data_IF_859344379839
#
_entry.id   IF_859344379839
#
_cell.length_a   1.000
_cell.length_b   1.000
_cell.length_c   1.000
_cell.angle_alpha   90.00
_cell.angle_beta   90.00
_cell.angle_gamma   90.00
#
_symmetry.space_group_name_H-M   'P 1'
#
loop_
_entity.id
_entity.type
_entity.pdbx_description
1 polymer ?
#
# COMPACT_ATOMS: atom_id res chain seq x y z
N UNK A 1 -45.64 25.65 -44.92
CA UNK A 1 -44.98 25.04 -45.62
C UNK A 1 -44.29 24.84 -43.81
N UNK A 2 -44.39 23.67 -43.49
CA UNK A 2 -43.51 23.88 -41.68
C UNK A 2 -42.50 22.78 -42.17
N UNK A 3 -41.30 23.73 -41.59
CA UNK A 3 -40.24 23.36 -41.38
C UNK A 3 -39.56 22.03 -40.30
N UNK A 4 -39.58 20.96 -40.72
CA UNK A 4 -39.97 19.79 -39.63
C UNK A 4 -38.22 19.96 -38.78
N UNK A 5 -37.84 20.39 -37.79
CA UNK A 5 -36.43 20.33 -37.77
C UNK A 5 -36.19 18.88 -36.41
N UNK A 6 -35.22 18.43 -37.04
CA UNK A 6 -34.72 17.26 -36.56
C UNK A 6 -33.97 17.40 -35.78
N UNK A 7 -33.69 17.84 -34.65
CA UNK A 7 -33.15 17.82 -33.24
C UNK A 7 -32.42 16.58 -33.08
N UNK A 8 -31.31 15.86 -33.83
CA UNK A 8 -30.90 14.94 -33.38
C UNK A 8 -30.47 14.94 -32.30
N UNK A 9 -30.69 14.56 -30.95
CA UNK A 9 -30.41 14.14 -29.67
C UNK A 9 -28.69 13.49 -29.89
N UNK A 10 -27.63 13.51 -29.93
CA UNK A 10 -26.45 13.02 -30.10
C UNK A 10 -26.39 12.96 -28.53
N UNK A 11 -26.69 11.28 -28.03
CA UNK A 11 -26.66 10.59 -27.14
C UNK A 11 -24.78 10.51 -26.59
N UNK A 12 -24.49 11.26 -25.91
CA UNK A 12 -23.03 10.85 -25.73
C UNK A 12 -23.06 9.97 -24.85
N UNK A 13 -22.26 8.77 -25.13
CA UNK A 13 -22.04 7.12 -24.34
C UNK A 13 -20.91 7.41 -23.85
N UNK A 14 -21.32 8.36 -22.32
CA UNK A 14 -20.13 8.13 -21.93
C UNK A 14 -19.30 6.79 -21.53
N UNK A 15 -18.28 6.23 -21.78
CA UNK A 15 -18.33 4.64 -21.78
C UNK A 15 -17.05 5.33 -20.35
N UNK A 16 -17.43 5.00 -18.99
CA UNK A 16 -16.99 4.69 -17.96
C UNK A 16 -16.55 3.33 -17.66
N UNK A 17 -15.11 3.68 -18.78
CA UNK A 17 -14.42 2.67 -18.50
C UNK A 17 -13.73 2.49 -17.33
N UNK A 18 -14.56 1.17 -16.59
CA UNK A 18 -13.53 0.74 -15.08
C UNK A 18 -12.46 0.04 -15.40
N UNK A 19 -11.94 0.46 -15.22
CA UNK A 19 -9.90 0.05 -15.06
C UNK A 19 -10.27 -0.84 -14.11
N UNK A 20 -10.18 -1.91 -14.14
CA UNK A 20 -9.72 -3.19 -13.48
C UNK A 20 -8.14 -2.88 -12.70
N UNK A 21 -8.51 -1.70 -12.09
CA UNK A 21 -7.48 -1.71 -10.86
C UNK A 21 -6.89 -2.37 -10.41
N UNK A 22 -5.70 -3.03 -9.90
CA UNK A 22 -5.41 -3.61 -9.18
C UNK A 22 -5.71 -3.24 -7.90
N UNK A 23 -5.25 -3.94 -6.83
CA UNK A 23 -5.38 -3.81 -5.21
C UNK A 23 -5.36 -2.36 -5.49
N UNK A 24 -6.29 -1.54 -4.45
CA UNK A 24 -6.65 0.18 -4.24
C UNK A 24 -5.42 0.04 -3.49
N UNK A 25 -4.77 1.07 -3.93
CA UNK A 25 -3.74 1.83 -2.75
C UNK A 25 -4.42 2.71 -1.94
N UNK A 26 -4.51 3.03 -0.84
CA UNK A 26 -5.26 4.38 0.02
C UNK A 26 -5.13 5.36 -0.34
N UNK A 27 -5.50 6.58 -0.46
CA UNK A 27 -5.90 7.97 -0.74
C UNK A 27 -4.75 8.81 0.40
N UNK A 28 -4.00 9.54 -0.03
CA UNK A 28 -3.56 9.99 1.18
C UNK A 28 -1.75 9.39 1.36
N UNK A 29 -1.60 8.32 0.64
CA UNK A 29 -0.46 8.00 0.86
C UNK A 29 0.67 8.48 0.34
N UNK A 30 1.67 8.43 1.26
CA UNK A 30 2.79 9.13 0.43
C UNK A 30 3.49 8.70 -0.94
N UNK A 31 3.86 9.73 -1.52
CA UNK A 31 4.10 9.48 -3.29
C UNK A 31 5.15 8.09 -3.75
N UNK A 32 6.21 8.85 -2.43
CA UNK A 32 7.14 7.10 -2.73
C UNK A 32 6.35 5.91 -2.28
N UNK A 33 5.67 5.98 -1.13
CA UNK A 33 5.06 4.21 -0.46
C UNK A 33 4.02 3.99 -1.87
N UNK A 34 3.56 4.83 -2.44
CA UNK A 34 2.72 5.00 -3.38
C UNK A 34 3.37 4.49 -4.53
N UNK A 35 4.10 5.22 -4.86
CA UNK A 35 4.59 4.51 -6.46
C UNK A 35 6.07 3.44 -6.40
N UNK A 36 6.01 2.97 -5.33
CA UNK A 36 6.73 1.54 -4.76
C UNK A 36 5.40 0.49 -4.94
N UNK A 37 4.38 0.13 -4.17
CA UNK A 37 3.28 -0.25 -4.57
C UNK A 37 2.78 -0.47 -5.90
N UNK A 38 2.97 0.70 -6.67
CA UNK A 38 1.95 0.84 -7.47
C UNK A 38 2.79 0.15 -8.99
N UNK A 39 4.66 0.42 -8.96
CA UNK A 39 5.00 -0.39 -9.60
C UNK A 39 5.10 -1.83 -9.58
N UNK A 40 5.10 -2.44 -8.30
CA UNK A 40 5.45 -3.69 -7.45
C UNK A 40 4.12 -4.22 -7.58
N UNK A 41 3.52 -4.34 -7.39
CA UNK A 41 2.08 -4.92 -6.79
C UNK A 41 1.21 -5.93 -8.27
N UNK A 42 2.03 -6.12 -9.56
CA UNK A 42 1.52 -6.58 -10.16
C UNK A 42 2.53 -7.60 -10.53
N UNK A 43 3.77 -7.63 -10.25
CA UNK A 43 5.00 -8.35 -9.76
C UNK A 43 4.54 -9.65 -8.77
N UNK A 44 4.83 -10.93 -9.67
CA UNK A 44 4.36 -11.68 -8.98
C UNK A 44 5.68 -12.50 -7.99
N UNK A 45 6.93 -11.73 -8.50
CA UNK A 45 8.37 -12.23 -7.86
C UNK A 45 8.30 -11.05 -6.96
N UNK A 46 7.28 -10.07 -6.20
CA UNK A 46 7.32 -8.81 -4.82
C UNK A 46 7.20 -10.10 -4.21
N UNK A 47 7.83 -9.98 -2.58
CA UNK A 47 7.52 -10.58 -1.75
C UNK A 47 7.46 -10.19 -0.87
N UNK A 48 6.07 -8.56 -0.84
CA UNK A 48 5.24 -7.80 0.04
C UNK A 48 3.70 -8.58 -0.45
N UNK A 49 2.66 -8.67 0.45
CA UNK A 49 1.30 -9.03 0.80
C UNK A 49 0.87 -7.86 1.30
N UNK A 50 1.16 -7.23 2.07
CA UNK A 50 0.67 -5.95 2.52
C UNK A 50 1.39 -4.62 2.85
N UNK A 51 0.68 -3.81 3.13
CA UNK A 51 1.49 -2.23 3.79
C UNK A 51 0.77 -1.47 4.59
N UNK A 52 1.13 -1.17 5.80
CA UNK A 52 0.21 -0.65 6.56
C UNK A 52 1.22 0.20 7.66
N UNK A 53 0.27 1.46 7.48
CA UNK A 53 0.82 3.24 8.34
C UNK A 53 0.63 2.77 9.59
N UNK A 54 1.54 3.31 10.29
CA UNK A 54 1.35 3.22 11.72
C UNK A 54 2.12 4.48 12.51
N UNK A 55 1.96 4.82 13.63
CA UNK A 55 2.15 6.17 14.25
C UNK A 55 3.49 5.19 15.09
N UNK A 56 4.62 5.59 15.09
CA UNK A 56 5.50 4.81 15.72
C UNK A 56 6.88 6.21 16.25
N UNK A 57 6.79 6.20 17.14
CA UNK A 57 8.34 7.64 17.69
C UNK A 57 7.24 8.93 17.18
N UNK A 58 6.33 9.69 16.94
CA UNK A 58 5.70 10.49 16.76
C UNK A 58 5.71 10.69 15.22
N UNK A 59 5.95 9.66 14.43
CA UNK A 59 6.24 9.77 13.05
C UNK A 59 5.15 8.76 12.22
N UNK A 60 4.93 8.66 10.98
CA UNK A 60 4.05 8.06 10.39
C UNK A 60 5.20 7.28 9.33
N UNK A 61 4.94 5.78 9.99
CA UNK A 61 6.03 4.95 9.23
C UNK A 61 4.91 3.83 8.71
N UNK A 62 5.65 3.32 7.58
CA UNK A 62 5.13 2.05 6.68
C UNK A 62 5.70 0.24 7.07
N UNK A 63 4.92 -0.24 7.44
CA UNK A 63 5.38 -1.64 7.71
C UNK A 63 5.29 -2.53 6.02
N UNK A 64 5.97 -2.59 5.60
CA UNK A 64 5.99 -3.71 4.41
C UNK A 64 6.02 -5.23 4.71
N UNK A 65 4.67 -5.78 5.21
CA UNK A 65 4.61 -7.21 5.24
C UNK A 65 4.72 -8.13 4.32
N UNK A 66 5.60 -9.26 4.59
CA UNK A 66 6.11 -10.11 3.34
C UNK A 66 5.13 -10.86 3.36
N UNK A 67 4.39 -11.57 2.15
CA UNK A 67 3.54 -12.71 1.87
C UNK A 67 3.83 -13.69 2.09
N UNK A 68 3.39 -14.17 3.55
CA UNK A 68 3.45 -15.43 3.60
C UNK A 68 3.02 -16.58 3.21
N UNK A 69 2.41 -16.29 2.03
CA UNK A 69 2.10 -17.73 1.40
C UNK A 69 3.47 -17.99 0.49
N UNK A 70 4.14 -17.19 0.18
CA UNK A 70 5.78 -16.65 -0.57
C UNK A 70 7.07 -17.33 0.53
N UNK A 71 6.74 -16.25 1.44
CA UNK A 71 8.07 -16.69 2.45
C UNK A 71 7.69 -16.90 3.95
N UNK A 72 7.86 -17.87 4.37
CA UNK A 72 7.26 -18.58 5.95
C UNK A 72 8.32 -17.31 6.77
N UNK A 73 7.99 -17.01 7.72
CA UNK A 73 8.81 -15.85 8.96
C UNK A 73 9.67 -14.41 8.25
N UNK A 74 9.12 -14.64 7.45
CA UNK A 74 9.86 -13.13 6.94
C UNK A 74 9.79 -11.82 7.44
N UNK A 75 10.92 -11.16 7.60
CA UNK A 75 10.66 -9.67 8.27
C UNK A 75 9.58 -8.51 7.40
N UNK A 76 9.32 -7.83 8.59
CA UNK A 76 8.82 -6.40 7.90
C UNK A 76 9.79 -5.64 8.17
N UNK A 77 9.83 -4.80 6.80
CA UNK A 77 10.61 -3.79 6.25
C UNK A 77 9.97 -2.22 7.26
N UNK A 78 10.28 -1.61 7.92
CA UNK A 78 9.59 -0.48 8.00
C UNK A 78 10.23 0.29 7.40
N UNK A 79 9.95 1.65 6.79
CA UNK A 79 9.77 2.80 5.92
C UNK A 79 9.51 3.57 6.61
N UNK A 80 10.35 4.83 5.96
CA UNK A 80 9.01 6.59 6.65
C UNK A 80 8.86 6.66 5.11
N UNK A 81 8.24 7.96 4.86
CA UNK A 81 7.72 8.41 3.71
C UNK A 81 8.52 8.34 2.41
N UNK A 82 9.78 8.57 2.90
CA UNK A 82 10.71 8.93 1.54
C UNK A 82 11.02 7.20 1.41
N UNK A 83 10.53 5.90 1.41
CA UNK A 83 10.95 5.18 1.16
C UNK A 83 12.46 4.80 2.06
N UNK A 84 12.61 5.59 2.59
CA UNK A 84 14.18 5.16 3.65
C UNK A 84 13.60 4.16 4.80
N UNK A 85 14.53 2.50 4.62
CA UNK A 85 14.46 1.43 5.53
C UNK A 85 14.71 2.02 6.62
N UNK A 86 14.06 2.34 7.90
CA UNK A 86 14.40 2.68 9.59
C UNK A 86 15.08 1.64 10.09
N UNK A 87 14.20 0.28 9.80
CA UNK A 87 14.27 -1.43 10.78
C UNK A 87 14.17 -2.33 9.81
N UNK A 88 14.61 -3.83 10.24
CA UNK A 88 13.35 -4.58 9.97
C UNK A 88 13.20 -5.41 11.01
N UNK A 89 11.95 -5.72 11.24
CA UNK A 89 11.32 -6.41 12.39
C UNK A 89 10.39 -7.87 12.03
N UNK A 90 10.55 -8.25 13.41
CA UNK A 90 10.00 -9.78 13.02
C UNK A 90 11.02 -10.74 12.29
N UNK A 91 10.53 -11.84 11.82
CA UNK A 91 10.97 -12.69 11.76
C UNK A 91 11.97 -13.94 12.24
N UNK A 92 12.82 -14.72 12.09
CA UNK A 92 13.61 -15.61 13.33
C UNK A 92 14.72 -14.93 13.80
N UNK A 93 14.44 -14.99 15.12
CA UNK A 93 15.43 -14.53 16.04
C UNK A 93 15.55 -14.18 17.42
N UNK A 94 14.61 -14.24 17.90
CA UNK A 94 13.94 -14.06 19.34
C UNK A 94 13.66 -12.09 19.92
N UNK A 95 14.11 -11.87 21.02
CA UNK A 95 13.02 -10.49 21.57
C UNK A 95 13.83 -9.32 20.61
N UNK A 96 15.41 -9.06 20.43
CA UNK A 96 15.79 -8.52 19.52
C UNK A 96 15.57 -8.13 18.41
N UNK A 97 14.53 -8.51 17.37
CA UNK A 97 14.29 -8.37 16.13
C UNK A 97 13.42 -8.03 16.17
N UNK A 98 12.50 -7.45 17.29
CA UNK A 98 11.54 -6.39 17.37
C UNK A 98 11.74 -4.92 17.35
N UNK A 99 13.38 -4.99 18.05
CA UNK A 99 13.39 -3.27 18.12
C UNK A 99 13.45 -2.12 16.81
N UNK A 100 13.02 -1.32 17.16
CA UNK A 100 13.23 -0.60 15.85
C UNK A 100 13.44 0.80 16.46
N UNK A 101 15.16 1.17 16.45
CA UNK A 101 15.30 2.79 16.94
C UNK A 101 15.79 2.29 18.37
N UNK A 102 15.98 1.15 18.77
CA UNK A 102 15.74 0.90 20.41
C UNK A 102 14.52 0.43 20.92
N UNK A 103 13.62 0.13 19.92
CA UNK A 103 12.11 0.50 20.98
C UNK A 103 11.41 -0.68 20.26
N UNK A 104 10.96 -1.44 21.05
CA UNK A 104 10.00 -2.53 20.40
C UNK A 104 8.53 -1.84 19.39
N UNK A 105 8.95 -2.44 18.29
CA UNK A 105 8.01 -2.17 16.93
C UNK A 105 6.56 -2.10 17.43
N UNK A 106 6.17 -3.42 17.79
CA UNK A 106 4.71 -4.28 17.75
C UNK A 106 4.32 -3.85 19.47
N UNK A 107 5.19 -3.37 20.47
CA UNK A 107 4.48 -2.95 21.75
C UNK A 107 4.10 -1.60 21.28
N UNK A 108 4.45 -0.57 20.40
CA UNK A 108 4.53 0.86 20.57
C UNK A 108 3.99 1.11 19.67
N UNK A 109 4.09 0.76 18.35
CA UNK A 109 3.62 1.57 16.82
C UNK A 109 1.99 1.02 17.42
N UNK A 110 1.48 2.47 17.11
CA UNK A 110 0.00 2.54 16.88
C UNK A 110 -0.52 2.10 15.01
N UNK A 111 -1.06 0.88 15.31
CA UNK A 111 -2.00 0.77 13.82
C UNK A 111 -2.42 1.98 13.41
N UNK A 112 -2.50 2.89 12.22
CA UNK A 112 -3.47 3.99 11.90
C UNK A 112 -4.39 3.62 10.48
N UNK A 113 -3.68 2.87 9.82
CA UNK A 113 -4.52 2.22 8.49
C UNK A 113 -3.89 1.40 7.84
N UNK A 114 -5.30 0.53 7.05
CA UNK A 114 -4.12 -0.23 5.57
C UNK A 114 -4.11 0.68 4.51
N UNK A 115 -2.75 0.50 3.97
CA UNK A 115 -2.41 0.86 2.73
C UNK A 115 -3.14 0.27 1.50
N UNK A 116 -2.74 -0.79 1.38
CA UNK A 116 -2.81 -1.72 0.30
C UNK A 116 -2.15 -3.13 0.94
N UNK A 117 -3.35 -4.24 0.76
CA UNK A 117 -2.87 -5.71 0.66
C UNK A 117 -3.45 -6.62 -0.37
N UNK A 118 -2.50 -7.66 -1.02
CA UNK A 118 -2.48 -8.12 -1.88
C UNK A 118 -3.70 -9.18 -1.53
N UNK A 119 -4.65 -9.23 -2.82
CA UNK A 119 -5.65 -10.22 -2.51
C UNK A 119 -4.88 -11.29 -3.48
#
# INVERSE_FOLDING_TARGET
MKGILFITFSLLLIFATCRKSGDRIASGTPRCVHDEIANNQTNEDWMIGSVEEYLFQNKLVYAFQPDETKIADGATMIKDEDCNTICNVGGFGGPSINLCNGENFFQLAVLKRTIWKKK
#
